data_IF_203622697295
#
_entry.id   IF_203622697295
#
_cell.length_a   1.000
_cell.length_b   1.000
_cell.length_c   1.000
_cell.angle_alpha   90.00
_cell.angle_beta   90.00
_cell.angle_gamma   90.00
#
_symmetry.space_group_name_H-M   'P 1'
#
loop_
_entity.id
_entity.type
_entity.pdbx_description
1 polymer ?
#
# COMPACT_ATOMS: atom_id res chain seq x y z
N UNK A 1 35.72 -47.52 -10.76
CA UNK A 1 34.01 -47.41 -11.05
C UNK A 1 33.78 -45.70 -10.63
N UNK A 2 33.46 -46.09 -12.26
CA UNK A 2 33.11 -43.70 -12.34
C UNK A 2 31.71 -43.36 -11.67
N UNK A 3 32.05 -42.35 -10.68
CA UNK A 3 30.96 -42.56 -9.68
C UNK A 3 30.68 -40.45 -10.68
N UNK A 4 29.85 -40.36 -11.48
CA UNK A 4 29.66 -39.40 -12.03
C UNK A 4 28.57 -38.63 -11.06
N UNK A 5 29.03 -37.28 -10.85
CA UNK A 5 28.79 -36.49 -9.93
C UNK A 5 27.70 -35.45 -10.94
N UNK A 6 26.54 -35.66 -11.20
CA UNK A 6 25.37 -34.61 -11.91
C UNK A 6 25.09 -33.67 -10.78
N UNK A 7 26.26 -32.53 -10.39
CA UNK A 7 25.71 -31.65 -9.73
C UNK A 7 24.39 -30.86 -10.75
N UNK A 8 23.38 -31.04 -10.37
CA UNK A 8 22.20 -30.14 -10.80
C UNK A 8 22.52 -28.83 -10.35
N UNK A 9 23.18 -28.40 -11.57
CA UNK A 9 23.07 -26.51 -11.70
C UNK A 9 21.15 -26.05 -12.09
N UNK A 10 20.41 -25.81 -11.36
CA UNK A 10 19.05 -25.37 -11.89
C UNK A 10 18.83 -24.61 -10.62
N UNK A 11 19.17 -23.10 -10.55
CA UNK A 11 18.72 -22.30 -9.60
C UNK A 11 19.43 -20.78 -10.08
N UNK A 12 19.14 -20.55 -11.42
CA UNK A 12 19.54 -19.11 -12.35
C UNK A 12 18.32 -18.21 -12.89
N UNK A 13 17.15 -18.72 -13.06
CA UNK A 13 16.00 -18.46 -13.68
C UNK A 13 15.33 -17.69 -12.25
N UNK A 14 15.19 -16.07 -12.88
CA UNK A 14 14.35 -15.16 -12.52
C UNK A 14 14.44 -14.43 -11.18
N UNK A 15 15.57 -14.03 -10.77
CA UNK A 15 15.63 -12.56 -9.66
C UNK A 15 15.40 -11.40 -10.79
N UNK A 16 14.85 -11.37 -11.92
CA UNK A 16 14.46 -10.45 -12.76
C UNK A 16 13.00 -10.02 -12.09
N UNK A 17 12.44 -9.39 -11.43
CA UNK A 17 10.59 -9.53 -11.27
C UNK A 17 10.33 -8.79 -12.98
N UNK A 18 9.08 -8.84 -13.00
CA UNK A 18 8.67 -8.33 -14.29
C UNK A 18 9.08 -7.30 -14.45
N UNK A 19 9.31 -6.62 -15.55
CA UNK A 19 10.37 -5.69 -16.21
C UNK A 19 9.01 -4.59 -16.77
N UNK A 20 7.98 -4.12 -16.40
CA UNK A 20 6.78 -3.50 -17.47
C UNK A 20 7.55 -2.25 -17.95
N UNK A 21 8.53 -2.11 -18.40
CA UNK A 21 9.41 -0.87 -18.83
C UNK A 21 9.15 -0.39 -20.44
N UNK A 22 8.60 -1.52 -21.36
CA UNK A 22 8.16 -1.03 -22.64
C UNK A 22 8.12 0.39 -22.59
N UNK A 23 8.55 0.81 -23.40
CA UNK A 23 8.27 2.37 -23.60
C UNK A 23 8.07 3.24 -25.60
N UNK A 24 7.12 3.57 -25.76
CA UNK A 24 7.25 4.32 -26.83
C UNK A 24 8.03 4.99 -27.07
N UNK A 25 8.85 5.24 -28.24
CA UNK A 25 10.23 6.03 -28.48
C UNK A 25 9.34 7.62 -28.31
N UNK A 26 9.97 8.52 -27.93
CA UNK A 26 9.45 9.97 -27.80
C UNK A 26 9.20 10.78 -29.03
N UNK A 27 10.42 10.34 -30.37
CA UNK A 27 10.65 10.99 -31.53
C UNK A 27 9.02 10.12 -32.37
N UNK A 28 7.96 9.19 -31.96
CA UNK A 28 6.85 9.21 -32.57
C UNK A 28 5.98 9.80 -31.69
N UNK A 29 5.72 10.54 -30.67
CA UNK A 29 4.95 10.95 -30.06
C UNK A 29 4.70 12.50 -30.45
N UNK A 30 6.17 12.94 -30.24
CA UNK A 30 6.46 14.18 -30.90
C UNK A 30 5.39 14.48 -32.42
N UNK A 31 5.63 13.19 -33.49
CA UNK A 31 5.19 13.60 -34.92
C UNK A 31 3.90 13.10 -34.80
N UNK A 32 3.02 12.89 -33.82
CA UNK A 32 1.31 13.15 -33.50
C UNK A 32 0.56 14.41 -34.05
N UNK A 33 0.06 13.87 -34.83
CA UNK A 33 -1.07 15.40 -35.09
C UNK A 33 -1.27 16.28 -33.66
N UNK A 34 -2.06 17.22 -33.34
CA UNK A 34 -2.34 18.01 -32.45
C UNK A 34 -3.61 17.46 -31.68
N UNK A 35 -4.22 17.05 -32.74
CA UNK A 35 -5.49 16.33 -32.10
C UNK A 35 -5.40 15.06 -31.02
N UNK A 36 -4.39 14.44 -31.95
CA UNK A 36 -4.02 13.07 -31.39
C UNK A 36 -3.74 13.14 -30.18
N UNK A 37 -2.71 14.27 -29.73
CA UNK A 37 -2.11 14.32 -28.55
C UNK A 37 -3.15 15.13 -27.78
N UNK A 38 -4.06 15.54 -27.54
CA UNK A 38 -5.20 15.89 -27.16
C UNK A 38 -5.81 14.29 -26.24
N UNK A 39 -6.01 13.40 -27.13
CA UNK A 39 -6.66 12.04 -26.84
C UNK A 39 -5.85 11.06 -25.93
N UNK A 40 -4.72 11.79 -25.72
CA UNK A 40 -3.51 11.03 -24.72
C UNK A 40 -3.54 11.98 -23.50
N UNK A 41 -4.35 13.19 -23.15
CA UNK A 41 -4.36 13.74 -21.65
C UNK A 41 -5.12 12.67 -20.82
N UNK A 42 -6.41 12.14 -21.40
CA UNK A 42 -6.98 11.08 -20.55
C UNK A 42 -6.29 10.07 -20.14
N UNK A 43 -4.76 9.24 -20.57
CA UNK A 43 -4.18 8.34 -20.65
C UNK A 43 -3.05 9.17 -19.46
N UNK A 44 -2.49 10.34 -20.07
CA UNK A 44 -1.69 10.98 -19.15
C UNK A 44 -2.62 11.65 -17.27
N UNK A 45 -3.75 11.82 -17.68
CA UNK A 45 -4.48 11.83 -16.28
C UNK A 45 -4.48 10.68 -15.11
N UNK A 46 -4.43 9.79 -15.93
CA UNK A 46 -4.78 8.26 -15.46
C UNK A 46 -3.45 7.71 -14.65
N UNK A 47 -2.30 7.98 -15.35
CA UNK A 47 -0.83 7.85 -14.73
C UNK A 47 -0.58 9.02 -13.73
N UNK A 48 -1.05 10.35 -13.75
CA UNK A 48 -0.74 11.19 -12.41
C UNK A 48 -1.59 10.81 -11.35
N UNK A 49 -3.47 10.39 -11.26
CA UNK A 49 -3.66 9.88 -10.43
C UNK A 49 -2.98 8.49 -10.11
N UNK A 50 -2.26 7.97 -10.50
CA UNK A 50 -1.26 6.85 -10.38
C UNK A 50 0.08 7.30 -9.31
N UNK A 51 0.54 8.62 -9.64
CA UNK A 51 1.08 8.91 -8.54
C UNK A 51 0.86 9.14 -7.41
N UNK A 52 -0.02 9.90 -7.47
CA UNK A 52 -0.66 10.67 -6.45
C UNK A 52 -1.28 9.58 -5.15
N UNK A 53 -1.86 8.77 -5.76
CA UNK A 53 -2.07 6.97 -4.89
C UNK A 53 -0.60 6.45 -3.85
N UNK A 54 0.33 6.82 -4.88
CA UNK A 54 1.69 5.82 -4.16
C UNK A 54 2.30 7.32 -2.97
N UNK A 55 1.71 8.23 -3.80
CA UNK A 55 2.22 9.76 -2.48
C UNK A 55 1.57 9.13 -1.79
N UNK A 56 0.28 9.27 -1.64
CA UNK A 56 -0.75 8.85 -0.18
C UNK A 56 -0.48 7.67 0.26
N UNK A 57 -0.05 6.48 -0.13
CA UNK A 57 0.31 5.48 0.46
C UNK A 57 1.42 5.48 1.51
N UNK A 58 2.35 6.42 0.99
CA UNK A 58 3.59 6.65 1.35
C UNK A 58 2.97 7.45 2.55
N UNK A 59 2.24 8.31 2.41
CA UNK A 59 1.82 9.21 3.86
C UNK A 59 1.40 8.38 4.61
N UNK A 60 0.29 7.58 4.45
CA UNK A 60 -0.35 6.61 5.10
C UNK A 60 0.99 5.85 6.00
N UNK A 61 1.77 4.93 5.50
CA UNK A 61 2.85 4.70 6.41
C UNK A 61 3.62 5.66 7.21
N UNK A 62 3.69 6.83 6.46
CA UNK A 62 4.39 7.71 8.13
C UNK A 62 3.08 7.89 9.28
N UNK A 63 2.01 8.10 8.40
CA UNK A 63 0.85 8.28 9.92
C UNK A 63 1.07 7.45 10.20
N UNK A 64 0.97 6.18 10.20
CA UNK A 64 1.04 4.68 10.55
C UNK A 64 1.90 4.76 12.15
N UNK A 65 3.45 5.63 11.50
CA UNK A 65 4.03 5.17 12.52
C UNK A 65 3.99 6.44 13.76
N UNK A 66 3.73 7.48 13.15
CA UNK A 66 3.52 8.85 14.24
C UNK A 66 1.92 8.19 15.31
N UNK A 67 1.25 7.72 14.97
CA UNK A 67 0.52 7.12 15.63
C UNK A 67 0.62 6.45 16.77
N UNK A 68 1.50 5.28 16.26
CA UNK A 68 1.75 4.02 16.87
C UNK A 68 2.61 4.87 17.40
N UNK A 69 4.02 5.70 17.77
CA UNK A 69 4.31 6.07 18.71
C UNK A 69 3.89 7.03 19.88
N UNK A 70 2.70 7.99 19.37
CA UNK A 70 1.61 8.62 20.15
C UNK A 70 0.86 7.38 21.09
N UNK A 71 0.86 6.58 20.34
CA UNK A 71 -0.34 5.04 21.42
C UNK A 71 0.81 4.81 22.21
N UNK A 72 2.08 4.54 22.01
CA UNK A 72 3.18 4.05 23.11
C UNK A 72 2.97 4.99 24.68
N UNK A 73 3.08 6.35 23.83
CA UNK A 73 3.53 7.89 24.68
C UNK A 73 2.38 7.74 25.59
N UNK A 74 0.84 7.38 25.38
CA UNK A 74 -0.39 7.15 26.29
C UNK A 74 -0.25 6.12 27.26
N UNK A 75 0.65 4.79 26.71
CA UNK A 75 0.48 3.86 27.43
C UNK A 75 1.55 3.91 28.79
N UNK A 76 2.65 4.61 28.61
CA UNK A 76 3.85 5.12 29.21
C UNK A 76 3.10 5.84 30.39
N UNK A 77 2.01 6.99 29.96
CA UNK A 77 1.40 7.69 30.50
C UNK A 77 0.43 6.69 31.74
N UNK A 78 -0.46 6.30 31.29
CA UNK A 78 -1.29 5.47 32.02
C UNK A 78 -0.73 4.57 32.99
N UNK A 79 0.57 3.71 32.65
CA UNK A 79 1.59 3.30 33.15
C UNK A 79 1.80 3.77 34.79
N UNK A 80 2.30 5.01 34.36
CA UNK A 80 3.09 6.01 35.46
C UNK A 80 1.53 6.19 35.76
N UNK A 81 0.12 6.57 35.64
CA UNK A 81 -0.81 7.18 36.68
C UNK A 81 -1.07 5.85 37.73
N UNK A 82 -1.02 4.86 36.94
CA UNK A 82 -1.66 3.15 37.77
C UNK A 82 -0.71 3.13 39.31
N UNK A 83 0.84 3.73 38.96
CA UNK A 83 1.81 3.29 39.77
C UNK A 83 1.64 4.46 41.10
N UNK A 84 0.71 5.79 40.69
CA UNK A 84 0.70 7.14 41.27
C UNK A 84 -0.82 6.95 42.43
N UNK A 85 -1.60 5.84 41.28
CA UNK A 85 -2.56 5.81 42.08
C UNK A 85 -3.16 5.56 43.85
N UNK A 86 -3.64 6.68 44.04
CA UNK A 86 -3.88 6.44 46.28
C UNK A 86 -5.58 5.27 46.30
N UNK A 87 -6.24 5.14 45.47
CA UNK A 87 -7.53 4.46 45.36
C UNK A 87 -7.86 3.55 44.35
N UNK A 88 -8.36 2.33 44.58
CA UNK A 88 -8.74 1.45 44.12
C UNK A 88 -9.38 1.83 43.08
N UNK A 89 -10.23 2.82 42.78
CA UNK A 89 -10.89 3.34 41.52
C UNK A 89 -9.94 3.88 40.66
N UNK A 90 -9.39 4.84 41.05
CA UNK A 90 -8.51 5.56 40.31
C UNK A 90 -7.69 4.43 39.50
N UNK A 91 -6.64 3.60 40.19
CA UNK A 91 -6.32 2.49 39.77
C UNK A 91 -6.91 1.26 39.06
N UNK A 92 -8.07 0.74 38.84
CA UNK A 92 -8.85 0.54 38.13
C UNK A 92 -9.19 0.88 37.00
N UNK A 93 -9.43 2.66 36.81
CA UNK A 93 -9.54 2.97 35.82
C UNK A 93 -7.83 3.40 35.28
N UNK A 94 -6.91 3.28 35.51
CA UNK A 94 -5.54 3.03 34.84
C UNK A 94 -5.35 1.82 34.09
N UNK A 95 -5.30 0.93 34.70
CA UNK A 95 -5.32 -0.66 34.22
C UNK A 95 -6.36 -0.61 33.26
N UNK A 96 -7.35 -0.34 32.77
CA UNK A 96 -8.42 -0.07 31.94
C UNK A 96 -7.44 0.61 30.81
N UNK A 97 -7.35 1.96 30.97
CA UNK A 97 -6.23 2.26 30.33
C UNK A 97 -5.29 1.66 29.58
N UNK A 98 -4.38 1.38 30.38
CA UNK A 98 -3.06 0.30 29.87
C UNK A 98 -3.53 -0.67 29.06
N UNK A 99 -4.81 -1.44 29.09
CA UNK A 99 -5.07 -2.65 28.45
C UNK A 99 -5.98 -1.82 26.73
N UNK A 100 -6.30 -0.64 26.90
CA UNK A 100 -7.20 -0.30 25.89
C UNK A 100 -5.52 0.33 25.07
N UNK A 101 -4.71 0.92 25.72
CA UNK A 101 -3.86 1.48 24.89
C UNK A 101 -2.31 0.11 24.35
N UNK A 102 -2.39 -0.60 24.89
CA UNK A 102 -1.71 -1.54 24.51
C UNK A 102 -2.55 -2.33 23.21
N UNK A 103 -3.73 -2.77 23.27
CA UNK A 103 -4.64 -3.24 22.25
C UNK A 103 -4.01 -2.53 21.31
N UNK A 104 -4.44 -1.11 20.96
CA UNK A 104 -4.33 0.30 20.35
C UNK A 104 -2.71 -0.06 19.44
N UNK A 105 -1.81 -0.49 20.54
CA UNK A 105 -0.40 -0.21 19.81
C UNK A 105 -0.39 -1.51 18.84
N UNK A 106 -1.27 -2.72 19.60
CA UNK A 106 -1.40 -3.75 18.19
C UNK A 106 -1.69 -3.76 17.03
N UNK A 107 -2.89 -3.39 17.26
CA UNK A 107 -4.13 -2.70 16.40
C UNK A 107 -3.43 -1.51 15.03
N UNK A 108 -2.32 -0.69 15.78
CA UNK A 108 -1.54 -0.11 14.78
C UNK A 108 -0.58 -0.26 14.06
N UNK A 109 -0.05 -1.34 15.01
CA UNK A 109 1.25 -2.33 13.92
C UNK A 109 0.65 -3.04 13.07
N UNK A 110 -0.24 -3.47 13.59
CA UNK A 110 -1.20 -4.56 12.27
C UNK A 110 -1.50 -3.89 11.15
N UNK A 111 -2.04 -2.71 11.50
CA UNK A 111 -2.63 -1.64 10.29
C UNK A 111 -1.23 -0.86 9.23
N UNK A 112 0.00 -0.83 10.12
CA UNK A 112 1.31 -0.26 9.61
C UNK A 112 1.68 -1.44 8.37
N UNK A 113 1.45 -2.84 8.85
CA UNK A 113 2.05 -4.20 8.70
C UNK A 113 1.01 -4.10 6.91
N UNK A 114 -0.04 -3.75 6.73
CA UNK A 114 -1.18 -3.76 5.78
C UNK A 114 -0.40 -2.40 5.08
N UNK A 115 -0.71 -1.29 5.52
CA UNK A 115 -0.29 -0.16 4.84
C UNK A 115 1.10 -0.44 3.93
N UNK A 116 2.52 -0.60 4.28
CA UNK A 116 3.45 -1.28 3.92
C UNK A 116 3.06 -2.27 2.98
N UNK A 117 2.27 -3.26 2.90
CA UNK A 117 1.84 -4.13 1.58
C UNK A 117 0.49 -3.10 0.36
N UNK A 118 -0.35 -2.31 1.21
CA UNK A 118 -0.85 -1.56 -0.16
C UNK A 118 0.04 -0.60 -0.43
N UNK A 119 0.82 -0.25 -0.03
CA UNK A 119 2.00 0.69 -0.57
C UNK A 119 2.80 0.12 -1.98
N UNK A 120 3.24 -1.32 -1.76
CA UNK A 120 3.72 -1.52 -2.80
C UNK A 120 2.88 -2.14 -3.73
N UNK A 121 1.63 -2.75 -3.92
CA UNK A 121 0.84 -2.96 -4.09
C UNK A 121 0.54 -1.42 -5.34
N UNK A 122 0.45 -0.01 -4.65
CA UNK A 122 -0.15 1.32 -5.18
C UNK A 122 0.98 1.53 -6.16
N UNK A 123 2.87 0.90 -6.01
CA UNK A 123 3.90 0.98 -6.57
C UNK A 123 3.99 0.29 -7.99
N UNK A 124 3.41 -1.06 -8.03
CA UNK A 124 2.94 -1.78 -8.77
C UNK A 124 2.00 -1.37 -9.92
N UNK A 125 0.64 -1.11 -9.21
CA UNK A 125 0.03 -0.48 -10.02
C UNK A 125 0.20 0.66 -10.76
N UNK A 126 1.35 1.62 -10.09
CA UNK A 126 2.22 3.33 -10.84
C UNK A 126 2.43 2.52 -11.71
N UNK A 127 3.51 0.91 -12.07
CA UNK A 127 4.05 0.48 -13.06
C UNK A 127 2.93 0.30 -13.99
N UNK A 128 1.45 -0.41 -14.07
CA UNK A 128 0.62 -0.70 -14.38
C UNK A 128 -0.16 0.38 -15.56
N UNK A 129 0.10 1.83 -14.82
CA UNK A 129 -0.20 2.97 -14.89
C UNK A 129 0.56 3.36 -16.23
N UNK A 130 1.78 2.98 -15.95
CA UNK A 130 2.77 3.59 -17.23
C UNK A 130 3.12 2.37 -18.18
N UNK A 131 2.19 1.05 -17.93
CA UNK A 131 2.46 0.77 -19.50
C UNK A 131 1.05 0.68 -20.29
N UNK A 132 0.19 1.56 -19.40
CA UNK A 132 -1.23 1.48 -20.09
C UNK A 132 -0.91 2.77 -20.72
N UNK A 133 -0.42 3.62 -20.44
CA UNK A 133 -0.14 5.17 -20.87
C UNK A 133 0.64 4.72 -21.87
N UNK A 134 1.78 3.58 -21.88
CA UNK A 134 2.81 3.44 -23.14
C UNK A 134 1.58 2.58 -24.66
N UNK A 135 0.82 1.93 -24.11
CA UNK A 135 -0.15 1.09 -24.73
C UNK A 135 -1.08 2.36 -25.51
N UNK A 136 -1.27 3.26 -25.11
CA UNK A 136 -2.20 4.51 -25.34
C UNK A 136 -1.43 5.50 -26.68
N UNK A 137 0.04 5.55 -26.03
CA UNK A 137 0.84 6.26 -27.06
C UNK A 137 1.27 5.25 -28.35
N UNK A 138 1.22 4.26 -28.14
CA UNK A 138 1.46 3.07 -29.31
C UNK A 138 0.44 3.37 -29.97
N UNK A 139 -1.30 2.63 -29.90
CA UNK A 139 -2.69 3.07 -30.40
C UNK A 139 -2.68 3.96 -31.19
N UNK A 140 -2.38 5.63 -30.70
CA UNK A 140 -2.22 7.00 -31.00
C UNK A 140 -1.37 7.13 -32.12
N UNK A 141 -0.26 6.67 -32.12
CA UNK A 141 1.08 6.89 -32.91
C UNK A 141 0.57 5.85 -34.48
N UNK A 142 -0.18 4.91 -34.42
CA UNK A 142 -0.64 3.97 -35.06
C UNK A 142 -1.94 4.39 -35.89
N UNK A 143 -2.70 4.58 -34.77
CA UNK A 143 -4.13 5.75 -35.76
C UNK A 143 -3.54 6.61 -36.54
N UNK A 144 -2.76 7.49 -36.16
CA UNK A 144 -1.74 8.93 -37.03
C UNK A 144 -1.27 8.05 -37.79
N UNK A 145 -0.95 6.76 -38.02
CA UNK A 145 0.03 6.60 -39.06
C UNK A 145 1.41 7.16 -39.67
N UNK A 146 2.11 7.20 -38.00
CA UNK A 146 3.51 8.14 -38.13
C UNK A 146 4.30 6.97 -38.40
N UNK A 147 5.37 7.32 -39.31
CA UNK A 147 6.24 6.68 -39.50
C UNK A 147 7.11 5.90 -38.26
N UNK A 148 7.18 4.72 -38.23
CA UNK A 148 8.21 3.98 -37.27
C UNK A 148 7.19 3.22 -36.49
N UNK A 149 6.09 3.74 -36.50
CA UNK A 149 4.84 2.86 -35.82
C UNK A 149 4.50 1.37 -35.69
N UNK A 150 5.20 1.32 -36.87
CA UNK A 150 4.99 0.14 -37.55
C UNK A 150 5.91 -1.18 -37.33
N UNK A 151 6.99 -0.79 -36.31
CA UNK A 151 8.28 -1.50 -35.85
C UNK A 151 7.65 -1.94 -34.51
N UNK A 152 6.88 -1.47 -33.97
CA UNK A 152 6.38 -1.97 -32.16
C UNK A 152 5.27 -2.43 -32.62
N UNK A 153 4.81 -3.83 -32.04
CA UNK A 153 4.19 -4.74 -32.02
C UNK A 153 3.00 -4.83 -30.77
N UNK A 154 1.53 -3.85 -31.39
CA UNK A 154 0.71 -3.91 -29.92
C UNK A 154 0.67 -5.03 -28.93
N UNK A 155 0.59 -6.16 -29.55
CA UNK A 155 0.67 -7.36 -28.95
C UNK A 155 1.29 -7.46 -27.21
N UNK A 156 2.48 -6.98 -27.73
CA UNK A 156 3.32 -7.23 -26.44
C UNK A 156 2.82 -6.41 -25.40
N UNK A 157 2.58 -4.94 -25.89
CA UNK A 157 2.05 -3.69 -24.98
C UNK A 157 0.80 -4.62 -24.98
N UNK A 158 -0.13 -4.77 -24.93
CA UNK A 158 -1.05 -5.12 -24.19
C UNK A 158 -1.01 -6.48 -23.22
N UNK A 159 0.45 -7.67 -23.93
CA UNK A 159 0.65 -8.71 -22.73
C UNK A 159 1.15 -8.22 -21.83
N UNK A 160 2.38 -6.81 -22.03
CA UNK A 160 2.69 -6.50 -20.74
C UNK A 160 1.68 -5.73 -19.93
N UNK A 161 0.66 -5.13 -20.28
CA UNK A 161 -0.94 -4.25 -19.70
C UNK A 161 -1.38 -5.34 -18.76
N UNK A 162 -1.55 -6.68 -19.31
CA UNK A 162 -2.79 -7.86 -18.84
C UNK A 162 -1.25 -8.46 -18.07
N UNK A 163 -0.09 -8.72 -17.90
CA UNK A 163 0.65 -9.28 -16.98
C UNK A 163 0.75 -8.19 -15.60
N UNK A 164 1.13 -7.04 -16.05
CA UNK A 164 1.36 -6.19 -14.82
C UNK A 164 -0.12 -6.64 -14.19
N UNK A 165 -1.41 -6.11 -14.75
CA UNK A 165 -2.47 -6.18 -14.18
C UNK A 165 -2.81 -7.64 -13.28
N UNK A 166 -2.70 -8.72 -13.87
CA UNK A 166 -2.44 -9.88 -13.10
C UNK A 166 -2.12 -9.94 -11.61
N UNK A 167 -0.68 -9.44 -11.60
CA UNK A 167 0.44 -9.26 -10.69
C UNK A 167 -0.01 -8.70 -9.80
N UNK A 168 -0.91 -7.28 -10.40
CA UNK A 168 -1.90 -6.21 -8.79
C UNK A 168 -3.10 -6.45 -8.22
N UNK A 169 -3.54 -7.64 -8.72
CA UNK A 169 -4.79 -8.50 -8.45
C UNK A 169 -4.16 -10.34 -7.59
N UNK A 170 -2.88 -10.18 -7.76
CA UNK A 170 -1.71 -11.35 -7.34
C UNK A 170 -1.60 -10.48 -5.65
N UNK A 171 -0.61 -9.44 -5.75
CA UNK A 171 -0.56 -8.78 -4.54
C UNK A 171 -1.66 -8.55 -3.61
N UNK A 172 -2.44 -7.36 -4.15
CA UNK A 172 -4.06 -7.40 -3.52
C UNK A 172 -4.72 -8.51 -2.96
N UNK A 173 -4.55 -9.82 -3.52
CA UNK A 173 -5.19 -11.12 -2.76
C UNK A 173 -4.20 -11.51 -1.87
N UNK A 174 -2.33 -11.32 -1.68
CA UNK A 174 -1.94 -11.55 -0.74
C UNK A 174 -1.51 -10.99 0.38
N UNK A 175 -2.40 -9.88 0.38
CA UNK A 175 -2.87 -8.81 1.73
C UNK A 175 -3.61 -9.49 2.55
N UNK A 176 -4.56 -10.50 2.32
CA UNK A 176 -5.81 -11.03 2.84
C UNK A 176 -5.54 -11.47 4.02
N UNK A 177 -4.31 -11.87 4.36
CA UNK A 177 -4.28 -11.99 6.16
C UNK A 177 -3.60 -10.96 6.76
N UNK A 178 -3.15 -10.36 5.99
CA UNK A 178 -2.53 -8.75 6.79
C UNK A 178 -4.02 -8.11 7.20
N UNK A 179 -4.93 -7.83 6.45
CA UNK A 179 -5.79 -7.40 6.33
C UNK A 179 -6.94 -8.15 7.34
N UNK A 180 -6.81 -9.46 7.26
CA UNK A 180 -8.11 -9.88 8.74
C UNK A 180 -7.33 -9.96 9.78
N UNK A 181 -5.86 -9.87 9.89
CA UNK A 181 -5.32 -9.51 11.44
C UNK A 181 -5.41 -8.51 11.74
N UNK A 182 -5.23 -7.12 10.88
CA UNK A 182 -5.67 -5.50 11.39
C UNK A 182 -7.13 -5.48 11.85
N UNK A 183 -8.01 -6.23 11.12
CA UNK A 183 -9.26 -6.06 11.13
C UNK A 183 -9.30 -6.68 12.92
N UNK A 184 -9.22 -8.01 13.29
CA UNK A 184 -9.12 -8.53 14.92
C UNK A 184 -8.55 -7.73 15.47
N UNK A 185 -7.30 -7.24 14.98
CA UNK A 185 -6.47 -6.50 16.47
C UNK A 185 -8.02 -5.26 16.09
N UNK A 186 -8.03 -4.69 15.46
CA UNK A 186 -9.04 -3.57 15.40
C UNK A 186 -10.27 -4.10 16.49
N UNK A 187 -11.30 -5.10 16.07
CA UNK A 187 -12.29 -4.87 17.29
C UNK A 187 -11.45 -5.86 18.52
N UNK A 188 -10.59 -5.91 18.68
CA UNK A 188 -9.70 -6.70 20.17
C UNK A 188 -9.81 -5.30 20.77
N UNK A 189 -8.99 -3.98 19.96
CA UNK A 189 -8.73 -2.48 20.38
C UNK A 189 -10.36 -1.66 20.64
N UNK A 190 -10.91 -1.67 19.92
CA UNK A 190 -12.22 -1.07 19.93
C UNK A 190 -13.37 -2.02 21.09
N UNK A 191 -13.11 -3.45 21.74
CA UNK A 191 -13.60 -3.98 23.01
C UNK A 191 -13.49 -3.30 24.15
N UNK A 192 -11.87 -3.12 24.24
CA UNK A 192 -11.12 -2.50 25.35
C UNK A 192 -11.67 -0.99 25.24
N UNK A 193 -10.95 -0.40 24.50
CA UNK A 193 -11.81 1.67 24.24
C UNK A 193 -13.12 1.48 24.70
N UNK A 194 -14.05 0.59 24.63
CA UNK A 194 -15.25 0.85 25.27
C UNK A 194 -15.65 0.09 26.30
N UNK A 195 -14.74 -0.88 26.99
CA UNK A 195 -15.03 -0.87 28.35
C UNK A 195 -13.99 0.05 29.57
N UNK A 196 -13.13 0.73 28.65
CA UNK A 196 -12.91 2.04 29.29
C UNK A 196 -13.96 2.99 29.12
N UNK A 197 -14.55 3.85 28.01
CA UNK A 197 -15.37 3.99 27.99
C UNK A 197 -16.56 3.95 28.49
N UNK A 198 -17.38 2.92 28.64
CA UNK A 198 -18.12 2.95 30.05
C UNK A 198 -17.78 3.39 31.58
N UNK A 199 -16.84 3.14 31.84
CA UNK A 199 -16.11 3.35 33.44
C UNK A 199 -15.84 4.57 33.52
N UNK A 200 -15.71 5.33 32.26
CA UNK A 200 -15.02 7.12 32.68
C UNK A 200 -15.64 7.88 32.28
N UNK A 201 -17.24 7.36 31.77
CA UNK A 201 -17.81 8.09 30.78
C UNK A 201 -17.17 9.03 29.47
N UNK A 202 -17.27 8.19 28.79
CA UNK A 202 -15.98 8.56 27.64
C UNK A 202 -15.05 9.57 27.71
N UNK A 203 -14.30 9.98 29.15
CA UNK A 203 -13.47 11.16 29.66
C UNK A 203 -12.18 10.62 29.26
N UNK A 204 -11.83 9.67 28.84
CA UNK A 204 -10.71 8.67 28.29
C UNK A 204 -10.78 8.01 26.99
N UNK A 205 -12.12 7.60 26.63
CA UNK A 205 -12.12 7.08 25.36
C UNK A 205 -12.68 7.76 24.21
N UNK A 206 -12.91 9.04 24.40
CA UNK A 206 -13.14 10.22 23.56
C UNK A 206 -12.14 9.93 21.67
N UNK A 207 -12.88 10.15 20.84
CA UNK A 207 -12.01 10.71 19.58
C UNK A 207 -10.96 11.80 19.80
N UNK A 208 -11.04 13.11 20.87
CA UNK A 208 -10.56 14.09 20.74
C UNK A 208 -9.14 14.01 22.25
N UNK A 209 -9.71 12.64 22.29
CA UNK A 209 -8.41 12.14 23.28
C UNK A 209 -7.71 11.23 23.06
N UNK A 210 -8.09 10.34 21.76
CA UNK A 210 -7.32 9.48 20.72
C UNK A 210 -6.58 10.33 19.94
N UNK A 211 -6.84 11.68 19.14
CA UNK A 211 -5.60 12.64 18.86
C UNK A 211 -4.58 13.38 19.49
N UNK A 212 -4.67 13.33 20.75
CA UNK A 212 -4.01 14.10 21.63
C UNK A 212 -2.56 12.78 22.43
#
# INVERSE_FOLDING_TARGET
MKRHLLLSLSLLTAACGPSYGMRVPDALVKKLPYETRIELLEAENDLALAIDRVDEADNEVNRARDNIRRAKSRQEAAEDEEDRAQDASSREVAQLAIAESEARVEYLRAHQRLNVGLREVEKLSLRCAFARFELARLTSARKAKVQGSERLEPKDFEQQVSECEAAVKEERANLGGDTKEAQAAKEAWEAKKAALAKKTFDARASPYVENL
#
